data_IF_128408891077
#
_entry.id   IF_128408891077
#
_cell.length_a   1.000
_cell.length_b   1.000
_cell.length_c   1.000
_cell.angle_alpha   90.00
_cell.angle_beta   90.00
_cell.angle_gamma   90.00
#
_symmetry.space_group_name_H-M   'P 1'
#
loop_
_entity.id
_entity.type
_entity.pdbx_description
1 polymer ?
#
# COMPACT_ATOMS: atom_id res chain seq x y z
N UNK A 1 1.85 -16.17 15.36
CA UNK A 1 2.05 -14.79 14.74
C UNK A 1 3.29 -13.96 15.49
N UNK A 2 4.05 -13.37 14.69
CA UNK A 2 4.65 -12.58 15.81
C UNK A 2 4.09 -11.13 16.08
N UNK A 3 3.04 -11.14 16.28
CA UNK A 3 2.22 -9.60 16.99
C UNK A 3 1.44 -10.05 17.84
N UNK A 4 1.23 -9.20 19.16
CA UNK A 4 0.42 -9.59 19.80
C UNK A 4 -1.23 -9.49 19.84
N UNK A 5 -2.51 -9.62 20.56
CA UNK A 5 -3.35 -10.35 20.16
C UNK A 5 -4.13 -8.20 19.94
N UNK A 6 -3.78 -7.81 20.49
CA UNK A 6 -4.33 -6.71 19.90
C UNK A 6 -3.82 -6.08 18.41
N UNK A 7 -2.73 -6.10 18.15
CA UNK A 7 -2.25 -6.24 16.89
C UNK A 7 -2.53 -6.47 15.68
N UNK A 8 -3.08 -7.80 15.92
CA UNK A 8 -3.59 -8.89 15.23
C UNK A 8 -4.74 -8.05 14.08
N UNK A 9 -5.71 -7.46 14.42
CA UNK A 9 -6.86 -6.54 13.93
C UNK A 9 -6.91 -4.79 13.27
N UNK A 10 -5.13 -4.63 14.10
CA UNK A 10 -4.78 -3.51 13.28
C UNK A 10 -4.34 -2.99 11.91
N UNK A 11 -5.00 -2.74 11.54
CA UNK A 11 -4.60 -1.94 9.90
C UNK A 11 -3.25 -1.59 9.96
N UNK A 12 -2.20 -1.13 10.98
CA UNK A 12 -0.72 -0.42 10.89
C UNK A 12 -0.20 -1.77 10.84
N UNK A 13 -0.40 -3.18 11.45
CA UNK A 13 0.19 -4.22 11.39
C UNK A 13 0.35 -5.19 10.08
N UNK A 14 -1.01 -4.89 9.00
CA UNK A 14 -1.15 -5.61 7.79
C UNK A 14 -0.18 -5.27 7.09
N UNK A 15 0.24 -6.17 6.17
CA UNK A 15 1.25 -6.04 4.96
C UNK A 15 1.45 -4.89 4.19
N UNK A 16 0.25 -4.44 3.86
CA UNK A 16 -0.17 -3.50 2.94
C UNK A 16 0.55 -1.96 3.34
N UNK A 17 0.72 -2.07 4.63
CA UNK A 17 1.39 -0.95 5.55
C UNK A 17 2.64 -1.02 6.17
N UNK A 18 2.94 -2.11 6.49
CA UNK A 18 4.50 -2.75 6.87
C UNK A 18 5.33 -3.26 5.91
N UNK A 19 5.11 -3.10 5.02
CA UNK A 19 6.02 -3.74 3.63
C UNK A 19 6.41 -2.51 3.03
N UNK A 20 5.99 -1.56 2.53
CA UNK A 20 6.49 0.08 2.54
C UNK A 20 7.49 0.55 3.29
N UNK A 21 7.13 0.45 4.71
CA UNK A 21 7.95 0.97 5.70
C UNK A 21 9.05 0.35 5.92
N UNK A 22 9.22 -1.00 5.98
CA UNK A 22 10.43 -1.93 5.90
C UNK A 22 11.17 -1.87 4.63
N UNK A 23 11.04 -1.64 3.65
CA UNK A 23 11.40 -1.19 1.98
C UNK A 23 12.36 0.32 2.19
N UNK A 24 11.33 1.07 3.09
CA UNK A 24 12.08 2.51 3.44
C UNK A 24 13.24 2.12 4.26
N UNK A 25 12.94 1.40 5.25
CA UNK A 25 14.36 1.43 6.05
C UNK A 25 15.13 0.45 5.69
N UNK A 26 14.84 -0.06 4.54
CA UNK A 26 16.29 -0.87 4.57
C UNK A 26 16.97 -0.06 3.36
N UNK A 27 16.63 0.87 3.18
CA UNK A 27 17.43 1.59 1.60
C UNK A 27 18.93 1.98 2.35
N UNK A 28 19.29 2.78 3.95
CA UNK A 28 20.47 2.99 4.48
C UNK A 28 21.50 1.81 3.84
N UNK A 29 20.77 0.86 4.44
CA UNK A 29 21.59 -0.52 4.77
C UNK A 29 21.95 -0.84 3.16
N UNK A 30 21.23 -1.30 2.01
CA UNK A 30 21.50 -1.07 0.67
C UNK A 30 22.23 -0.24 0.43
N UNK A 31 22.41 1.11 0.86
CA UNK A 31 23.27 2.12 0.19
C UNK A 31 24.92 1.31 0.50
N UNK A 32 24.85 1.28 2.23
CA UNK A 32 26.48 0.96 2.64
C UNK A 32 26.84 -0.35 2.15
N UNK A 33 25.72 -1.28 1.82
CA UNK A 33 26.59 -2.25 1.55
C UNK A 33 26.81 -2.19 0.22
N UNK A 34 26.17 -1.23 -0.59
CA UNK A 34 25.65 -1.66 -1.89
C UNK A 34 25.40 -2.52 -2.83
N UNK A 35 24.74 -3.28 -2.20
CA UNK A 35 23.47 -4.40 -2.81
C UNK A 35 22.05 -4.13 -2.31
N UNK A 36 21.42 -4.76 -2.57
CA UNK A 36 19.95 -5.05 -2.67
C UNK A 36 19.42 -6.29 -1.64
N UNK A 37 18.80 -5.97 -0.48
CA UNK A 37 18.60 -6.75 0.33
C UNK A 37 16.78 -7.29 0.50
N UNK A 38 16.38 -8.36 -0.28
CA UNK A 38 15.64 -8.90 -0.66
C UNK A 38 14.61 -9.65 0.19
N UNK A 39 13.55 -8.60 0.32
CA UNK A 39 12.37 -8.72 1.13
C UNK A 39 11.18 -10.15 0.88
N UNK A 40 10.82 -10.88 2.12
CA UNK A 40 9.82 -12.10 1.85
C UNK A 40 8.71 -11.17 2.40
N UNK A 41 7.59 -11.14 1.50
CA UNK A 41 6.39 -10.75 2.43
C UNK A 41 5.83 -12.04 3.16
N UNK A 42 5.67 -12.55 4.09
CA UNK A 42 4.68 -13.57 4.25
C UNK A 42 3.46 -12.93 5.60
N UNK A 43 2.21 -14.25 4.97
CA UNK A 43 1.02 -14.03 5.82
C UNK A 43 -0.42 -13.04 4.77
N UNK A 44 -1.57 -14.49 5.27
CA UNK A 44 -2.52 -13.44 4.10
C UNK A 44 -2.42 -13.73 2.67
N UNK A 45 -1.74 -13.66 2.02
CA UNK A 45 -1.06 -14.06 0.73
C UNK A 45 -1.64 -15.38 0.06
N UNK A 46 -3.08 -15.03 -0.74
CA UNK A 46 -3.79 -16.32 -0.94
C UNK A 46 -3.70 -16.64 -2.51
N UNK A 47 -3.90 -15.59 -3.19
CA UNK A 47 -4.15 -16.28 -4.82
C UNK A 47 -2.90 -14.61 -5.84
N UNK A 48 -2.74 -15.09 -6.98
CA UNK A 48 -1.93 -14.60 -7.51
C UNK A 48 -2.07 -13.03 -7.73
N UNK A 49 -3.45 -12.38 -7.71
CA UNK A 49 -3.60 -11.09 -6.77
C UNK A 49 -2.99 -10.43 -6.19
N UNK A 50 -2.80 -11.30 -5.14
CA UNK A 50 -2.44 -10.87 -3.98
C UNK A 50 -0.81 -11.01 -3.95
N UNK A 51 -0.24 -12.07 -4.31
CA UNK A 51 1.30 -11.74 -4.74
C UNK A 51 1.30 -10.41 -5.43
N UNK A 52 1.15 -10.47 -6.35
CA UNK A 52 0.93 -9.32 -7.49
C UNK A 52 0.68 -7.93 -6.43
N UNK A 53 0.35 -7.68 -5.70
CA UNK A 53 -0.23 -6.38 -4.59
C UNK A 53 0.89 -6.38 -3.94
N UNK A 54 1.51 -7.66 -3.16
CA UNK A 54 2.68 -7.12 -2.45
C UNK A 54 3.38 -7.51 -3.07
N UNK A 55 3.83 -7.59 -4.20
CA UNK A 55 5.31 -7.54 -4.96
C UNK A 55 5.04 -6.33 -5.18
N UNK A 56 3.56 -5.33 -5.40
CA UNK A 56 3.72 -3.85 -6.30
C UNK A 56 4.20 -3.53 -4.81
N UNK A 57 4.27 -3.61 -3.75
CA UNK A 57 4.33 -3.07 -2.28
C UNK A 57 5.56 -2.64 -1.98
N UNK A 58 6.79 -2.87 -3.03
CA UNK A 58 7.79 -3.25 -3.13
C UNK A 58 8.82 -4.76 -2.14
N UNK A 59 8.09 -5.82 -2.06
CA UNK A 59 8.40 -7.26 -1.35
C UNK A 59 9.33 -7.69 -2.66
N UNK A 60 10.27 -8.58 -2.43
CA UNK A 60 10.69 -9.02 -4.01
C UNK A 60 10.19 -10.51 -3.75
N UNK A 61 9.35 -11.43 -3.12
CA UNK A 61 9.27 -12.05 -3.31
C UNK A 61 7.79 -12.56 -2.07
N UNK A 62 6.53 -13.69 -1.71
CA UNK A 62 5.96 -14.07 -0.72
C UNK A 62 6.49 -14.86 -0.62
N UNK A 63 5.86 -15.65 1.17
CA UNK A 63 5.94 -16.52 1.90
C UNK A 63 4.47 -17.28 1.47
N UNK A 64 4.36 -18.16 1.35
CA UNK A 64 2.89 -18.61 1.55
C UNK A 64 2.52 -20.19 1.95
N UNK A 65 2.07 -20.36 3.32
CA UNK A 65 1.87 -21.66 3.85
C UNK A 65 0.59 -22.87 4.02
N UNK A 66 -0.75 -21.92 4.56
CA UNK A 66 -2.11 -22.00 4.36
C UNK A 66 -2.27 -22.81 3.18
N UNK A 67 -2.39 -22.36 1.91
CA UNK A 67 -2.30 -22.57 0.49
C UNK A 67 -2.17 -23.81 -0.06
N UNK A 68 -0.99 -24.38 0.43
CA UNK A 68 0.25 -25.09 0.05
C UNK A 68 -0.14 -26.48 0.97
N UNK A 69 -1.71 -26.39 2.00
CA UNK A 69 -1.68 -27.95 3.17
C UNK A 69 -2.39 -28.68 2.57
N UNK A 70 -3.24 -28.16 1.59
CA UNK A 70 -4.51 -29.18 0.89
C UNK A 70 -3.88 -29.34 -0.61
N UNK A 71 -2.50 -29.91 -0.64
CA UNK A 71 -1.91 -30.43 -1.95
C UNK A 71 -1.65 -31.88 -1.94
N UNK A 72 -1.36 -32.65 -2.99
CA UNK A 72 -1.41 -33.88 -2.58
C UNK A 72 0.01 -34.19 -2.51
N UNK A 73 1.10 -33.53 -2.47
CA UNK A 73 2.34 -33.51 -2.24
C UNK A 73 2.63 -33.47 -0.29
N UNK A 74 1.62 -32.49 -0.23
CA UNK A 74 1.76 -32.20 1.51
C UNK A 74 1.81 -33.61 1.98
N UNK A 75 2.87 -34.01 3.04
CA UNK A 75 3.01 -35.22 3.88
C UNK A 75 1.99 -35.17 4.67
N UNK A 76 1.50 -34.48 5.21
CA UNK A 76 0.41 -34.51 5.97
C UNK A 76 -1.03 -35.58 5.80
N UNK A 77 -1.42 -36.04 6.71
CA UNK A 77 -2.47 -37.09 6.57
C UNK A 77 -3.31 -36.35 6.30
N UNK A 78 -4.45 -37.51 5.16
CA UNK A 78 -5.59 -36.84 4.42
C UNK A 78 -6.02 -36.27 5.13
N UNK A 79 -7.01 -36.57 7.04
CA UNK A 79 -7.48 -35.84 7.66
C UNK A 79 -7.59 -34.49 7.85
N UNK A 80 -5.90 -34.31 7.96
CA UNK A 80 -5.52 -32.93 8.11
C UNK A 80 -5.71 -32.15 7.05
N UNK A 81 -5.15 -32.59 6.02
CA UNK A 81 -5.67 -32.03 4.78
C UNK A 81 -7.21 -31.35 4.89
N UNK A 82 -8.09 -32.88 4.40
CA UNK A 82 -9.59 -32.25 4.85
C UNK A 82 -9.71 -31.48 5.67
N UNK A 83 -9.64 -31.11 7.17
CA UNK A 83 -9.94 -29.84 8.27
C UNK A 83 -9.56 -28.97 6.91
N UNK A 84 -8.78 -28.48 6.79
CA UNK A 84 -9.00 -27.10 5.51
C UNK A 84 -9.79 -26.91 4.46
N UNK A 85 -10.10 -28.15 3.75
CA UNK A 85 -11.01 -27.99 2.32
C UNK A 85 -12.60 -28.06 3.55
N UNK A 86 -13.23 -28.51 4.87
CA UNK A 86 -14.49 -28.74 5.58
C UNK A 86 -14.90 -27.81 6.45
N UNK A 87 -13.59 -26.74 6.99
CA UNK A 87 -13.54 -25.84 7.40
C UNK A 87 -14.22 -24.74 6.58
N UNK A 88 -14.99 -24.05 7.79
CA UNK A 88 -15.76 -22.64 7.36
C UNK A 88 -15.39 -21.23 7.94
N UNK A 89 -15.64 -20.36 7.52
CA UNK A 89 -14.98 -19.00 8.38
C UNK A 89 -15.08 -18.65 9.45
N UNK A 90 -16.00 -19.02 10.22
CA UNK A 90 -16.24 -19.18 11.94
C UNK A 90 -15.57 -20.36 12.57
N UNK A 91 -15.07 -21.38 11.70
CA UNK A 91 -14.04 -22.31 12.36
C UNK A 91 -12.55 -21.78 12.84
N UNK A 92 -12.07 -20.80 11.90
CA UNK A 92 -10.74 -20.24 12.50
C UNK A 92 -10.60 -19.70 13.36
N UNK A 93 -9.99 -19.37 14.09
CA UNK A 93 -10.12 -18.82 15.35
C UNK A 93 -8.95 -18.48 15.71
N UNK A 94 -8.20 -17.55 16.47
CA UNK A 94 -7.11 -17.29 18.08
C UNK A 94 -7.11 -18.82 18.73
N UNK A 95 -5.26 -19.14 19.02
CA UNK A 95 -5.61 -19.82 20.36
C UNK A 95 -4.40 -19.36 20.85
N UNK A 96 -4.04 -19.83 22.28
CA UNK A 96 -3.14 -18.91 23.67
C UNK A 96 -2.20 -20.26 23.25
N UNK A 97 -1.51 -20.22 22.22
CA UNK A 97 0.31 -20.81 22.49
C UNK A 97 1.20 -21.16 24.03
N UNK A 98 1.39 -22.31 23.76
CA UNK A 98 2.41 -22.77 25.22
C UNK A 98 3.03 -21.52 25.42
N UNK A 99 3.53 -20.58 24.44
CA UNK A 99 4.85 -19.47 24.99
C UNK A 99 4.33 -18.41 24.98
N UNK A 100 2.38 -18.48 25.09
CA UNK A 100 2.02 -17.04 25.72
C UNK A 100 2.04 -16.15 24.28
N UNK A 101 2.60 -16.83 23.13
CA UNK A 101 1.63 -15.51 21.91
C UNK A 101 0.95 -16.17 20.88
N UNK A 102 -0.23 -14.97 20.08
CA UNK A 102 -0.96 -15.66 19.56
C UNK A 102 -0.70 -16.73 18.56
N UNK A 103 -1.48 -17.81 18.61
CA UNK A 103 -1.87 -19.06 17.30
C UNK A 103 -3.35 -18.86 16.47
N UNK A 104 -3.02 -18.99 15.13
CA UNK A 104 -4.35 -19.12 14.87
C UNK A 104 -4.28 -20.27 14.09
N UNK A 105 -5.66 -21.09 14.02
CA UNK A 105 -5.97 -22.57 13.87
C UNK A 105 -7.51 -22.42 13.62
N UNK A 106 -7.88 -23.59 13.03
CA UNK A 106 -8.90 -24.31 12.88
C UNK A 106 -9.42 -25.03 14.10
N UNK A 107 -10.51 -24.25 14.62
CA UNK A 107 -10.91 -24.67 16.33
C UNK A 107 -11.59 -25.95 15.96
N UNK A 108 -10.94 -26.94 17.02
CA UNK A 108 -11.98 -28.41 17.06
C UNK A 108 -11.99 -28.79 18.75
N UNK A 109 -12.73 -29.71 19.23
CA UNK A 109 -13.06 -30.17 20.47
C UNK A 109 -11.18 -29.96 21.19
N UNK A 110 -10.05 -30.47 20.68
CA UNK A 110 -9.08 -30.41 21.13
C UNK A 110 -8.51 -28.92 21.96
N UNK A 111 -8.83 -28.35 21.24
CA UNK A 111 -8.50 -26.36 21.39
C UNK A 111 -9.33 -26.22 22.85
N UNK A 112 -10.67 -26.23 22.18
CA UNK A 112 -12.03 -26.08 23.09
C UNK A 112 -11.41 -26.86 24.84
N UNK A 113 -11.19 -27.90 24.47
CA UNK A 113 -11.10 -28.88 25.84
C UNK A 113 -9.74 -28.46 26.54
N UNK A 114 -8.46 -28.06 25.77
CA UNK A 114 -7.38 -27.23 26.27
C UNK A 114 -7.77 -25.84 27.12
N UNK A 115 -8.42 -25.15 26.87
CA UNK A 115 -8.98 -23.81 27.46
C UNK A 115 -10.00 -24.30 28.25
N UNK A 116 -10.40 -25.28 28.78
CA UNK A 116 -11.55 -25.50 29.61
C UNK A 116 -10.90 -26.16 30.39
N UNK A 117 -9.57 -26.29 30.35
CA UNK A 117 -9.04 -27.08 31.42
C UNK A 117 -9.19 -28.70 31.34
N UNK A 118 -9.93 -29.02 30.13
CA UNK A 118 -10.48 -30.66 30.60
C UNK A 118 -9.78 -31.58 29.84
N UNK A 119 -8.01 -31.45 29.80
CA UNK A 119 -7.31 -32.08 29.37
C UNK A 119 -6.54 -32.72 30.28
N UNK A 120 -5.93 -34.22 30.44
CA UNK A 120 -5.45 -34.75 30.96
C UNK A 120 -4.21 -34.22 30.92
N UNK A 121 -3.54 -34.18 32.21
CA UNK A 121 -2.34 -34.04 32.69
C UNK A 121 -1.09 -34.34 32.08
N UNK A 122 -0.16 -33.47 31.36
CA UNK A 122 0.96 -34.03 30.80
C UNK A 122 2.14 -33.84 31.52
N UNK A 123 3.31 -34.34 31.50
CA UNK A 123 4.66 -33.77 31.98
C UNK A 123 5.38 -33.73 30.36
N UNK A 124 5.99 -32.37 30.13
CA UNK A 124 6.89 -31.76 29.20
C UNK A 124 7.73 -32.88 29.31
N UNK A 125 7.95 -33.47 27.98
CA UNK A 125 9.21 -34.07 27.62
C UNK A 125 10.75 -33.64 27.59
N UNK A 126 10.27 -32.44 26.33
CA UNK A 126 11.37 -31.37 26.13
C UNK A 126 11.70 -30.29 26.61
N UNK A 127 11.28 -29.71 27.27
CA UNK A 127 11.85 -28.43 27.77
C UNK A 127 12.46 -27.66 26.88
N UNK A 128 11.55 -27.49 25.62
CA UNK A 128 12.38 -27.08 24.69
C UNK A 128 12.53 -25.49 24.66
N UNK A 129 11.59 -24.53 25.58
CA UNK A 129 12.31 -23.27 25.61
C UNK A 129 10.96 -22.67 27.17
N UNK A 130 12.53 -21.91 27.60
CA UNK A 130 13.04 -21.58 28.79
C UNK A 130 11.29 -20.64 29.32
N UNK A 131 10.68 -19.86 28.09
CA UNK A 131 9.34 -19.17 28.07
C UNK A 131 8.16 -20.35 27.82
N UNK A 132 8.81 -21.41 28.00
CA UNK A 132 7.23 -21.93 27.55
C UNK A 132 6.38 -22.54 28.76
N UNK A 133 4.97 -22.38 28.97
CA UNK A 133 4.01 -22.57 29.16
C UNK A 133 2.97 -23.62 29.18
N UNK A 134 3.65 -24.85 28.81
CA UNK A 134 3.26 -25.65 28.48
C UNK A 134 1.71 -26.52 29.51
N UNK A 135 2.26 -26.43 30.84
CA UNK A 135 1.61 -26.90 31.97
C UNK A 135 0.01 -25.84 32.04
N UNK A 136 0.06 -24.53 31.77
CA UNK A 136 -0.99 -23.64 32.25
C UNK A 136 -1.93 -23.67 30.94
N UNK A 137 -1.19 -24.07 29.70
CA UNK A 137 -1.66 -24.17 28.26
C UNK A 137 -2.77 -25.28 28.01
N UNK A 138 -2.26 -26.65 29.19
CA UNK A 138 -2.51 -27.46 29.33
C UNK A 138 -2.70 -28.51 27.82
N UNK A 139 -1.48 -28.07 27.17
CA UNK A 139 -1.00 -29.14 25.86
C UNK A 139 0.64 -28.68 25.46
N UNK A 140 1.27 -30.07 25.21
CA UNK A 140 2.64 -29.56 24.54
C UNK A 140 2.08 -29.60 23.25
N UNK A 141 2.83 -28.25 22.62
CA UNK A 141 2.22 -27.95 21.08
C UNK A 141 3.28 -29.19 20.37
N UNK A 142 4.24 -28.95 20.62
CA UNK A 142 4.88 -30.19 19.72
C UNK A 142 4.37 -31.97 19.65
N UNK A 143 3.64 -32.05 20.32
CA UNK A 143 2.64 -32.79 20.58
C UNK A 143 1.51 -32.90 19.56
N UNK A 144 0.87 -32.07 20.26
CA UNK A 144 -0.24 -31.74 19.28
C UNK A 144 -0.29 -31.41 17.66
N UNK A 145 0.92 -30.70 17.33
CA UNK A 145 1.19 -30.89 15.93
C UNK A 145 1.58 -32.16 15.22
N UNK A 146 2.21 -33.07 16.11
CA UNK A 146 2.70 -34.38 15.78
C UNK A 146 1.58 -35.57 15.80
N UNK A 147 0.75 -35.60 16.10
CA UNK A 147 -0.54 -35.69 16.41
C UNK A 147 -1.63 -35.44 14.84
N UNK A 148 -2.02 -34.03 14.74
CA UNK A 148 -2.47 -33.37 14.45
C UNK A 148 -1.80 -33.30 12.74
N UNK A 149 -0.60 -33.77 12.67
CA UNK A 149 -0.15 -33.85 11.21
C UNK A 149 -0.65 -35.28 10.65
N UNK A 150 -0.30 -36.41 11.32
CA UNK A 150 -0.98 -38.23 11.61
C UNK A 150 -2.53 -37.78 11.48
N UNK A 151 -2.90 -37.07 11.54
CA UNK A 151 -4.50 -37.09 11.48
C UNK A 151 -5.42 -37.35 12.50
N UNK A 152 -4.27 -36.84 13.70
CA UNK A 152 -5.17 -37.58 15.11
C UNK A 152 -6.18 -35.93 15.51
N UNK A 153 -6.69 -35.72 15.03
CA UNK A 153 -7.60 -34.31 15.10
C UNK A 153 -8.22 -34.26 16.23
N UNK A 154 -8.27 -35.42 17.37
CA UNK A 154 -8.71 -34.84 18.65
C UNK A 154 -7.88 -35.16 19.31
N UNK A 155 -6.62 -35.52 19.34
CA UNK A 155 -5.60 -35.13 20.28
C UNK A 155 -4.48 -34.04 19.40
N UNK A 156 -4.85 -33.50 18.75
CA UNK A 156 -4.20 -32.20 18.07
C UNK A 156 -4.34 -31.19 17.29
N UNK A 157 -4.05 -30.22 17.03
CA UNK A 157 -5.01 -29.22 16.16
C UNK A 157 -4.72 -28.68 14.71
N UNK A 158 -4.71 -27.71 14.19
CA UNK A 158 -4.39 -27.26 12.54
C UNK A 158 -4.45 -26.02 12.70
N UNK A 159 -3.04 -25.32 12.85
CA UNK A 159 -2.91 -23.94 12.53
C UNK A 159 -3.23 -23.72 10.73
N UNK A 160 -3.56 -22.80 10.85
CA UNK A 160 -4.39 -22.25 9.60
C UNK A 160 -4.39 -20.11 9.34
N UNK A 161 -3.61 -19.76 8.66
CA UNK A 161 -4.30 -18.68 7.57
C UNK A 161 -5.58 -18.32 8.26
N UNK A 162 -5.74 -17.02 7.97
CA UNK A 162 -7.67 -16.22 8.17
C UNK A 162 -8.29 -16.94 6.75
N UNK A 163 -7.34 -17.20 5.71
CA UNK A 163 -7.63 -17.63 4.41
C UNK A 163 -8.00 -18.85 4.25
N UNK A 164 -8.00 -19.59 5.35
CA UNK A 164 -7.58 -21.20 5.05
C UNK A 164 -9.26 -21.93 4.48
N UNK A 165 -10.92 -21.25 5.45
CA UNK A 165 -11.54 -21.74 4.95
C UNK A 165 -11.78 -21.76 3.12
N UNK A 166 -11.31 -20.50 2.31
CA UNK A 166 -11.02 -20.79 0.80
C UNK A 166 -10.79 -21.82 0.50
N UNK A 167 -10.37 -22.64 0.61
CA UNK A 167 -9.65 -24.14 0.19
C UNK A 167 -10.62 -25.25 0.35
N UNK A 168 -11.23 -25.38 -0.93
CA UNK A 168 -12.42 -25.93 -1.04
C UNK A 168 -11.75 -27.92 -1.68
N UNK A 169 -10.51 -28.10 -2.37
CA UNK A 169 -10.23 -29.39 -2.66
C UNK A 169 -8.56 -29.62 -2.35
N UNK A 170 -8.40 -30.45 -2.22
CA UNK A 170 -6.96 -31.12 -2.33
C UNK A 170 -6.96 -30.87 -3.45
N UNK A 171 -5.32 -30.93 -4.00
CA UNK A 171 -5.33 -30.45 -5.21
C UNK A 171 -3.57 -30.74 -5.85
N UNK A 172 -2.61 -30.79 -6.84
CA UNK A 172 -1.46 -31.27 -7.49
C UNK A 172 -0.63 -29.92 -6.91
N UNK A 173 0.56 -29.80 -6.57
CA UNK A 173 0.60 -28.60 -6.48
C UNK A 173 1.32 -27.72 -7.76
N UNK A 174 1.48 -28.96 -8.68
CA UNK A 174 1.76 -27.75 -10.10
C UNK A 174 0.37 -27.20 -10.42
N UNK A 175 -0.39 -27.74 -10.30
CA UNK A 175 -2.13 -26.89 -10.63
C UNK A 175 -2.12 -25.85 -9.71
N UNK A 176 -1.85 -25.55 -8.42
CA UNK A 176 -2.05 -24.80 -7.76
C UNK A 176 -1.21 -23.47 -8.11
N UNK A 177 0.28 -23.87 -8.33
CA UNK A 177 1.23 -23.08 -8.79
C UNK A 177 0.90 -21.86 -10.27
N UNK A 178 0.25 -23.06 -10.98
CA UNK A 178 -0.44 -22.43 -12.52
C UNK A 178 -1.85 -21.45 -12.18
N UNK A 179 -2.77 -21.95 -11.13
CA UNK A 179 -3.40 -21.27 -10.91
C UNK A 179 -2.55 -19.56 -10.10
N UNK A 180 -1.93 -19.81 -9.14
CA UNK A 180 -1.77 -18.59 -8.72
C UNK A 180 -0.71 -17.90 -9.79
N UNK A 181 0.39 -18.59 -10.75
CA UNK A 181 0.84 -17.50 -12.18
C UNK A 181 -0.43 -17.15 -12.86
N UNK A 182 -1.32 -17.88 -13.07
CA UNK A 182 -2.64 -17.24 -14.11
C UNK A 182 -3.16 -16.22 -13.51
N UNK A 183 -3.30 -15.85 -12.04
CA UNK A 183 -3.92 -15.28 -11.25
C UNK A 183 -2.97 -13.78 -11.11
N UNK A 184 -1.98 -13.72 -10.97
CA UNK A 184 -0.65 -13.02 -11.09
C UNK A 184 -0.72 -11.90 -12.26
N UNK A 185 -0.71 -13.04 -13.48
CA UNK A 185 -0.79 -12.54 -14.64
C UNK A 185 -1.86 -11.92 -14.99
N UNK A 186 -2.69 -12.40 -14.62
CA UNK A 186 -4.31 -11.33 -14.92
C UNK A 186 -4.11 -10.32 -14.17
N UNK A 187 -3.90 -10.06 -13.11
CA UNK A 187 -3.16 -8.81 -12.26
C UNK A 187 -2.42 -7.89 -12.81
N UNK A 188 -1.61 -8.29 -13.39
CA UNK A 188 -0.45 -7.31 -13.82
C UNK A 188 -1.32 -6.88 -15.29
N UNK A 189 -1.87 -7.69 -16.23
CA UNK A 189 -2.59 -6.88 -17.45
C UNK A 189 -3.60 -6.43 -16.34
N UNK A 190 -4.23 -6.36 -15.85
CA UNK A 190 -5.79 -5.47 -15.63
C UNK A 190 -4.82 -3.82 -15.15
N UNK A 191 -3.67 -4.20 -14.33
CA UNK A 191 -3.02 -3.32 -13.94
C UNK A 191 -2.43 -2.07 -14.96
N UNK A 192 -2.16 -2.66 -16.00
CA UNK A 192 -1.39 -2.34 -17.65
C UNK A 192 -2.61 -1.51 -18.14
N UNK A 193 -3.51 -2.15 -18.19
CA UNK A 193 -5.10 -1.54 -18.97
C UNK A 193 -5.40 -0.69 -18.13
N UNK A 194 -5.18 -0.41 -16.80
CA UNK A 194 -5.74 0.87 -15.99
C UNK A 194 -4.69 1.56 -16.58
N UNK A 195 -3.35 1.51 -16.49
CA UNK A 195 -2.37 2.49 -16.55
C UNK A 195 -2.58 3.12 -17.92
N UNK A 196 -2.63 2.51 -19.07
CA UNK A 196 -2.76 2.83 -20.02
C UNK A 196 -4.04 4.08 -20.33
N UNK A 197 -5.31 3.56 -20.06
CA UNK A 197 -6.20 4.31 -19.40
C UNK A 197 -5.90 5.74 -19.04
N UNK A 198 -5.16 5.66 -18.12
CA UNK A 198 -4.81 7.22 -17.71
C UNK A 198 -4.34 8.13 -18.32
N UNK A 199 -2.80 6.87 -18.71
CA UNK A 199 -1.94 7.73 -19.84
C UNK A 199 -2.62 8.76 -20.69
N UNK A 200 -3.49 7.78 -21.52
CA UNK A 200 -4.66 8.37 -22.66
C UNK A 200 -5.21 9.40 -21.91
N UNK A 201 -5.86 9.48 -20.88
CA UNK A 201 -6.42 10.42 -20.29
C UNK A 201 -5.72 12.05 -20.20
N UNK A 202 -4.46 11.63 -19.14
CA UNK A 202 -3.12 12.55 -18.86
C UNK A 202 -2.94 13.20 -20.38
N UNK A 203 -2.92 12.32 -21.55
CA UNK A 203 -2.32 13.10 -22.58
C UNK A 203 -3.33 14.07 -23.15
N UNK A 204 -4.64 13.09 -23.50
CA UNK A 204 -5.79 14.47 -23.74
C UNK A 204 -5.69 15.56 -22.92
N UNK A 205 -5.49 15.66 -21.58
CA UNK A 205 -5.51 17.03 -20.83
C UNK A 205 -4.46 17.98 -20.95
N UNK A 206 -3.23 17.17 -21.15
CA UNK A 206 -1.93 17.83 -21.70
C UNK A 206 -1.84 18.88 -23.36
N UNK A 207 -2.66 18.31 -24.22
CA UNK A 207 -2.77 19.13 -24.97
C UNK A 207 -3.91 19.97 -25.33
N UNK A 208 -4.60 20.28 -24.46
CA UNK A 208 -5.94 21.05 -24.01
C UNK A 208 -5.02 21.75 -23.24
N UNK A 209 -4.41 21.33 -22.12
CA UNK A 209 -3.71 22.73 -21.51
C UNK A 209 -2.68 23.03 -21.92
N UNK A 210 -1.70 22.92 -23.09
CA UNK A 210 -0.77 22.96 -24.24
C UNK A 210 -1.38 24.20 -25.27
N UNK A 211 -3.01 24.11 -25.52
CA UNK A 211 -3.67 24.85 -26.44
C UNK A 211 -4.13 26.19 -25.35
N UNK A 212 -4.57 25.89 -24.70
CA UNK A 212 -5.07 26.95 -23.30
C UNK A 212 -3.96 27.71 -23.06
N UNK A 213 -2.71 27.66 -23.16
CA UNK A 213 -1.45 28.04 -22.46
C UNK A 213 -0.97 28.61 -24.16
N UNK A 214 -1.25 28.40 -25.02
CA UNK A 214 -0.78 29.13 -26.42
C UNK A 214 -1.78 30.66 -26.85
N UNK A 215 -2.71 30.27 -26.37
CA UNK A 215 -4.27 30.71 -26.89
C UNK A 215 -3.87 32.36 -25.10
N UNK A 216 -3.21 31.75 -24.32
CA UNK A 216 -2.88 32.48 -23.52
C UNK A 216 -1.82 33.57 -23.05
N UNK A 217 -0.85 33.67 -24.00
CA UNK A 217 0.52 33.67 -24.78
C UNK A 217 0.03 34.87 -25.56
N UNK A 218 -0.85 34.63 -26.38
CA UNK A 218 -0.98 35.69 -27.82
C UNK A 218 -2.06 36.97 -26.87
N UNK A 219 -2.85 36.45 -25.97
CA UNK A 219 -3.65 37.28 -25.76
C UNK A 219 -3.19 38.29 -24.82
N UNK A 220 -1.77 37.97 -23.84
CA UNK A 220 -1.01 38.32 -23.40
C UNK A 220 -0.33 39.28 -24.35
N UNK A 221 0.65 39.03 -25.08
CA UNK A 221 1.13 39.62 -25.82
C UNK A 221 0.61 41.12 -26.61
N UNK A 222 -0.90 40.64 -26.95
CA UNK A 222 -2.33 41.89 -27.06
C UNK A 222 -2.27 42.45 -26.52
N UNK A 223 -2.46 42.39 -25.31
CA UNK A 223 -2.92 42.95 -24.18
C UNK A 223 -1.24 44.19 -24.12
N UNK A 224 -0.22 43.76 -24.30
CA UNK A 224 1.23 44.20 -24.10
C UNK A 224 1.32 45.72 -25.18
N UNK A 225 1.13 45.05 -26.02
CA UNK A 225 1.51 45.93 -27.34
C UNK A 225 -0.33 47.32 -27.24
N UNK A 226 -1.38 46.73 -26.61
CA UNK A 226 -2.29 48.01 -25.98
C UNK A 226 -1.91 48.77 -25.30
N UNK A 227 -1.26 48.22 -24.24
CA UNK A 227 -0.83 49.06 -23.23
C UNK A 227 0.37 50.00 -23.88
N UNK A 228 1.10 49.73 -24.45
CA UNK A 228 2.57 50.11 -24.52
C UNK A 228 1.68 51.30 -25.71
N UNK A 229 0.75 51.35 -26.42
CA UNK A 229 0.37 52.09 -27.55
C UNK A 229 -0.52 53.27 -26.51
N UNK A 230 -1.28 52.92 -25.90
CA UNK A 230 -1.42 53.83 -24.63
C UNK A 230 -0.67 54.82 -23.75
N UNK A 231 0.34 54.16 -23.60
CA UNK A 231 1.44 54.74 -23.09
C UNK A 231 1.90 55.53 -23.83
N UNK A 232 2.09 55.21 -24.82
CA UNK A 232 2.71 56.28 -25.65
C UNK A 232 1.65 57.22 -26.28
N UNK A 233 0.76 57.19 -26.67
CA UNK A 233 -0.73 58.21 -26.55
C UNK A 233 -0.79 59.32 -25.30
N UNK A 234 -0.66 58.68 -24.22
CA UNK A 234 -0.57 59.17 -23.09
C UNK A 234 0.99 60.40 -22.87
N UNK A 235 1.87 59.89 -23.17
CA UNK A 235 2.59 60.14 -23.46
C UNK A 235 2.76 62.17 -24.75
N UNK A 236 2.57 61.36 -25.82
CA UNK A 236 2.05 62.50 -25.79
C UNK A 236 1.29 63.34 -26.07
N UNK A 237 0.22 63.31 -25.82
CA UNK A 237 -0.91 64.34 -24.92
C UNK A 237 -0.28 64.56 -24.12
N UNK A 238 0.56 64.44 -22.76
CA UNK A 238 1.62 65.06 -21.93
C UNK A 238 2.42 65.90 -22.37
N UNK A 239 3.22 65.60 -23.39
CA UNK A 239 3.89 66.93 -24.31
C UNK A 239 3.09 67.88 -25.14
N UNK A 240 2.89 67.35 -25.78
CA UNK A 240 1.24 68.58 -26.15
C UNK A 240 0.83 69.82 -25.17
N UNK A 241 0.54 68.99 -24.39
CA UNK A 241 0.05 69.90 -23.24
C UNK A 241 1.30 70.77 -22.37
N UNK A 242 2.26 70.09 -22.16
CA UNK A 242 3.51 70.63 -21.75
C UNK A 242 3.80 71.92 -22.51
N UNK A 243 4.22 71.64 -23.95
CA UNK A 243 4.60 72.89 -24.58
C UNK A 243 3.49 73.84 -24.38
N UNK A 244 2.02 74.11 -24.66
CA UNK A 244 0.94 74.57 -24.72
C UNK A 244 0.89 75.33 -23.50
N UNK A 245 1.08 75.13 -22.73
CA UNK A 245 1.09 75.31 -21.15
C UNK A 245 3.01 76.65 -20.75
N UNK A 246 3.85 76.01 -21.86
CA UNK A 246 4.99 77.40 -22.18
C UNK A 246 5.15 77.97 -23.08
N UNK A 247 4.06 77.72 -23.83
CA UNK A 247 3.60 78.68 -25.09
C UNK A 247 2.35 80.44 -23.82
N UNK A 248 1.86 79.44 -23.52
CA UNK A 248 0.85 80.18 -22.41
C UNK A 248 1.64 80.91 -21.61
N UNK A 249 2.86 80.49 -20.58
CA UNK A 249 3.47 81.47 -20.03
C UNK A 249 4.52 82.25 -20.56
N UNK A 250 5.31 81.96 -22.13
CA UNK A 250 5.71 83.28 -22.51
C UNK A 250 4.94 84.22 -23.14
N UNK A 251 3.45 83.56 -23.44
CA UNK A 251 2.65 84.82 -23.89
C UNK A 251 2.26 85.80 -22.94
N UNK A 252 2.31 85.55 -21.54
CA UNK A 252 1.97 86.14 -20.08
C UNK A 252 2.79 86.84 -19.82
N UNK A 253 4.24 86.53 -19.88
CA UNK A 253 5.28 87.11 -20.05
C UNK A 253 5.59 88.15 -20.99
N UNK A 254 5.39 88.19 -21.91
CA UNK A 254 5.57 89.04 -23.29
C UNK A 254 4.36 90.02 -23.23
N UNK A 255 3.07 89.86 -22.10
CA UNK A 255 1.89 90.28 -22.27
C UNK A 255 2.24 91.34 -21.29
N UNK A 256 2.65 91.23 -20.18
CA UNK A 256 3.02 91.75 -19.03
C UNK A 256 4.09 92.69 -18.84
N UNK A 257 5.32 92.43 -19.86
CA UNK A 257 6.41 93.23 -20.43
C UNK A 257 5.58 94.42 -21.22
N UNK A 258 4.79 94.03 -21.97
CA UNK A 258 4.09 95.23 -22.95
C UNK A 258 3.24 96.23 -22.16
N UNK A 259 2.95 95.65 -20.92
CA UNK A 259 1.87 96.67 -20.37
C UNK A 259 2.69 97.07 -19.12
N UNK A 260 3.67 96.82 -19.02
CA UNK A 260 4.67 97.33 -17.95
C UNK A 260 5.30 98.75 -18.99
N UNK A 261 5.61 98.37 -20.24
CA UNK A 261 5.86 100.00 -21.04
C UNK A 261 4.75 101.04 -21.31
N UNK A 262 3.50 100.54 -20.97
CA UNK A 262 2.53 101.43 -20.80
C UNK A 262 1.96 102.45 -19.53
N UNK A 263 2.78 101.49 -18.65
CA UNK A 263 2.80 102.84 -17.36
C UNK A 263 3.51 103.21 -16.78
N UNK A 264 5.02 103.15 -17.40
CA UNK A 264 5.89 104.19 -17.34
C UNK A 264 5.84 105.14 -18.27
#
# INVERSE_FOLDING_TARGET
MGFTEEQLEDPAYQLKTIVPQIVETLKPYEAEEGRKIPLIAGGGVYSGKDIHQTLSLGASAVQMATRFVATDECDADRRFKEAYVTCKKEDIGLIKSPVGMPGRAIRNSFITDSEEGKRPAFRCAWKCLASCKAQDANYCISIALNNARRGLLKSGFVFAGSNAYRIKKIVPVQTLVSELEGGYAKAVESKIARLLAKLETLKTEYVQTQQLMHELAKRYEEALLTMNNAAHSLKQQYTKAALKVETLRLGMAQTLASTSHLLA
#
